data_IF_384917793694
#
_entry.id   IF_384917793694
#
_cell.length_a   1.000
_cell.length_b   1.000
_cell.length_c   1.000
_cell.angle_alpha   90.00
_cell.angle_beta   90.00
_cell.angle_gamma   90.00
#
_symmetry.space_group_name_H-M   'P 1'
#
loop_
_entity.id
_entity.type
_entity.pdbx_description
1 polymer ?
#
# COMPACT_ATOMS: atom_id res chain seq x y z
N UNK A 1 -8.63 4.51 -2.01
CA UNK A 1 -7.50 5.52 -2.49
C UNK A 1 -6.48 5.96 -1.41
N UNK A 2 -7.09 6.36 0.38
CA UNK A 2 -6.41 6.84 1.19
C UNK A 2 -4.86 6.02 1.71
N UNK A 3 -5.50 4.38 2.01
CA UNK A 3 -4.99 3.71 2.66
C UNK A 3 -3.85 2.99 1.72
N UNK A 4 -4.15 2.67 0.14
CA UNK A 4 -2.94 2.17 -0.59
C UNK A 4 -2.42 2.93 -0.79
N UNK A 5 -2.95 4.20 -1.56
CA UNK A 5 -1.96 5.54 -1.70
C UNK A 5 -0.79 6.23 -1.13
N UNK A 6 -0.94 6.09 0.62
CA UNK A 6 0.23 6.52 1.41
C UNK A 6 0.87 5.02 1.52
N UNK A 7 0.34 3.48 1.68
CA UNK A 7 1.35 2.58 1.22
C UNK A 7 1.96 2.71 0.41
N UNK A 8 1.71 3.09 -1.19
CA UNK A 8 2.76 3.05 -2.07
C UNK A 8 3.90 4.08 -2.12
N UNK A 9 3.29 5.07 -1.76
CA UNK A 9 4.22 6.37 -1.14
C UNK A 9 5.68 6.21 -0.11
N UNK A 10 5.54 5.16 0.30
CA UNK A 10 6.43 4.61 1.36
C UNK A 10 8.00 4.41 0.41
N UNK A 11 7.90 3.86 -0.67
CA UNK A 11 9.17 4.27 -1.41
C UNK A 11 9.89 5.47 -1.63
N UNK A 12 8.97 6.38 -1.98
CA UNK A 12 9.46 7.67 -2.07
C UNK A 12 10.17 8.21 -1.06
N UNK A 13 9.52 8.41 0.04
CA UNK A 13 9.65 8.20 1.58
C UNK A 13 10.89 7.47 2.24
N UNK A 14 11.48 6.23 2.33
CA UNK A 14 12.07 5.53 2.20
C UNK A 14 13.90 6.06 1.89
N UNK A 15 13.74 6.45 1.07
CA UNK A 15 14.58 7.20 0.34
C UNK A 15 15.44 8.31 0.88
N UNK A 16 14.81 9.45 1.48
CA UNK A 16 14.43 10.70 2.19
C UNK A 16 14.82 9.87 3.67
N UNK A 17 14.16 8.98 4.39
CA UNK A 17 14.50 8.70 5.32
C UNK A 17 16.33 7.80 5.59
N UNK A 18 16.67 7.24 4.78
CA UNK A 18 18.06 6.46 4.34
C UNK A 18 18.68 7.58 4.99
N UNK A 19 18.51 8.53 4.04
CA UNK A 19 19.37 9.99 3.56
C UNK A 19 19.39 10.42 4.96
N UNK A 20 18.35 10.91 5.78
CA UNK A 20 17.69 11.76 6.35
C UNK A 20 18.06 11.29 7.71
N UNK A 21 18.07 10.22 8.19
CA UNK A 21 18.14 8.95 9.65
C UNK A 21 19.83 8.69 9.98
N UNK A 22 20.20 8.64 8.35
CA UNK A 22 22.10 7.65 8.09
C UNK A 22 21.83 6.03 8.57
N UNK A 23 20.49 5.40 8.42
CA UNK A 23 20.11 4.47 8.68
C UNK A 23 20.25 3.26 7.50
N UNK A 24 20.40 2.18 7.48
CA UNK A 24 20.06 1.15 6.43
C UNK A 24 18.89 1.06 5.79
N UNK A 25 18.88 0.61 4.75
CA UNK A 25 17.45 0.86 3.76
C UNK A 25 16.63 -0.45 4.21
N UNK A 26 17.50 -1.23 5.50
CA UNK A 26 16.69 -2.63 5.80
C UNK A 26 16.14 -2.42 7.11
N UNK A 27 16.66 -1.50 8.04
CA UNK A 27 16.07 -1.01 9.05
C UNK A 27 14.25 -0.21 8.64
N UNK A 28 14.69 0.88 7.63
CA UNK A 28 14.12 0.98 7.24
C UNK A 28 12.63 0.74 6.71
N UNK A 29 12.56 -0.67 6.03
CA UNK A 29 12.21 -0.66 5.60
C UNK A 29 10.96 -1.54 6.15
N UNK A 30 11.34 -2.00 7.44
CA UNK A 30 10.64 -2.55 8.90
C UNK A 30 9.56 -1.99 9.17
N UNK A 31 9.49 -0.22 8.74
CA UNK A 31 8.25 0.56 9.08
C UNK A 31 7.06 0.59 8.31
N UNK A 32 7.40 0.19 6.80
CA UNK A 32 6.47 -0.43 5.72
C UNK A 32 6.32 -1.72 6.03
N UNK A 33 6.98 -2.33 6.56
CA UNK A 33 6.47 -3.75 6.88
C UNK A 33 5.37 -4.09 7.97
N UNK A 34 6.01 -3.09 9.15
CA UNK A 34 5.07 -3.27 9.98
C UNK A 34 3.53 -2.96 9.90
N UNK A 35 3.27 -1.35 9.27
CA UNK A 35 2.29 -0.91 9.02
C UNK A 35 1.62 -1.53 8.21
N UNK A 36 1.88 -2.14 6.98
CA UNK A 36 0.98 -3.15 6.16
C UNK A 36 0.59 -4.86 6.94
N UNK A 37 1.73 -5.31 7.62
CA UNK A 37 0.92 -6.61 8.74
C UNK A 37 -0.15 -5.66 9.31
N UNK A 38 0.20 -4.44 9.84
CA UNK A 38 -0.94 -3.97 11.13
C UNK A 38 -2.15 -3.93 10.35
N UNK A 39 -2.34 -3.20 9.15
CA UNK A 39 -3.05 -2.91 8.19
C UNK A 39 -4.04 -4.43 8.21
N UNK A 40 -3.75 -5.41 7.98
CA UNK A 40 -4.51 -6.86 7.33
C UNK A 40 -4.46 -7.56 9.15
N UNK A 41 -3.79 -7.40 10.13
CA UNK A 41 -4.26 -7.74 11.19
C UNK A 41 -5.03 -7.07 12.01
N UNK A 42 -4.86 -5.89 11.84
CA UNK A 42 -6.06 -5.25 12.91
C UNK A 42 -7.43 -5.22 11.82
N UNK A 43 -7.42 -5.23 10.68
CA UNK A 43 -8.48 -5.34 9.47
C UNK A 43 -9.20 -7.09 9.86
N UNK A 44 -8.81 -7.60 10.23
CA UNK A 44 -9.17 -9.18 10.77
C UNK A 44 -10.47 -9.26 11.60
N UNK A 45 -10.08 -8.15 12.54
CA UNK A 45 -10.71 -7.73 13.99
C UNK A 45 -11.71 -6.43 13.56
N UNK A 46 -11.42 -5.68 13.19
CA UNK A 46 -12.61 -4.35 12.19
C UNK A 46 -13.98 -5.07 11.88
N UNK A 47 -13.23 -5.60 10.44
CA UNK A 47 -14.09 -6.36 9.95
C UNK A 47 -15.23 -7.00 10.37
N UNK A 48 -15.17 -8.04 11.68
CA UNK A 48 -15.89 -8.69 12.56
C UNK A 48 -16.64 -7.81 13.80
N UNK A 49 -16.50 -6.65 14.30
CA UNK A 49 -16.92 -5.58 14.99
C UNK A 49 -17.78 -4.96 13.70
N UNK A 50 -17.57 -4.77 12.37
CA UNK A 50 -18.47 -4.12 11.67
C UNK A 50 -19.61 -4.79 11.16
N UNK A 51 -19.10 -6.17 10.94
CA UNK A 51 -20.53 -7.24 10.85
C UNK A 51 -21.49 -7.25 11.90
N UNK A 52 -20.78 -7.19 13.12
CA UNK A 52 -21.47 -6.58 15.10
C UNK A 52 -22.06 -5.46 14.64
N UNK A 53 -22.31 -4.81 13.70
CA UNK A 53 -22.74 -3.81 13.59
C UNK A 53 -21.80 -2.52 14.05
N UNK A 54 -20.77 -2.53 14.31
CA UNK A 54 -20.21 -1.40 15.30
C UNK A 54 -19.44 -0.41 14.33
N UNK A 55 -19.69 -0.34 12.34
CA UNK A 55 -19.01 0.09 11.46
C UNK A 55 -18.72 1.65 11.99
N UNK A 56 -19.62 2.42 12.22
CA UNK A 56 -19.11 4.16 12.37
C UNK A 56 -18.32 4.07 13.66
N UNK A 57 -18.15 3.86 14.76
CA UNK A 57 -17.10 3.59 16.06
C UNK A 57 -15.90 3.54 15.69
N UNK A 58 -15.51 2.20 14.63
CA UNK A 58 -14.52 1.85 14.12
C UNK A 58 -14.14 2.67 13.27
N UNK A 59 -14.51 3.21 12.27
CA UNK A 59 -14.50 3.85 11.29
C UNK A 59 -13.84 5.09 11.67
N UNK A 60 -14.36 5.91 12.46
CA UNK A 60 -13.98 7.24 13.36
C UNK A 60 -12.67 7.16 13.58
N UNK A 61 -12.67 5.72 14.75
CA UNK A 61 -11.33 6.05 15.80
C UNK A 61 -10.40 5.70 14.54
N UNK A 62 -10.58 4.47 13.33
CA UNK A 62 -9.68 4.25 12.57
C UNK A 62 -9.06 5.51 11.62
N UNK A 63 -9.91 6.47 11.20
CA UNK A 63 -10.17 8.11 10.57
C UNK A 63 -8.95 8.41 11.40
N UNK A 64 -9.44 9.00 13.16
CA UNK A 64 -8.92 9.89 13.92
C UNK A 64 -6.97 9.23 14.04
N UNK A 65 -6.72 7.96 14.31
CA UNK A 65 -5.88 7.22 14.69
C UNK A 65 -5.14 7.65 13.27
N UNK A 66 -5.30 7.20 11.84
CA UNK A 66 -4.23 7.28 10.91
C UNK A 66 -3.96 8.63 10.29
N UNK A 67 -5.26 9.61 10.75
CA UNK A 67 -4.28 11.02 10.58
C UNK A 67 -3.87 11.34 11.66
N UNK A 68 -3.71 11.71 12.75
CA UNK A 68 -3.02 11.52 13.97
C UNK A 68 -1.58 10.98 13.79
N UNK A 69 -1.21 9.91 13.19
CA UNK A 69 -0.23 9.23 12.64
C UNK A 69 0.23 9.76 11.70
N UNK A 70 -0.49 10.47 10.67
CA UNK A 70 0.58 11.04 9.67
C UNK A 70 1.10 12.20 9.93
N UNK A 71 0.60 13.33 11.24
CA UNK A 71 0.95 14.44 11.67
C UNK A 71 2.02 13.95 12.59
N UNK A 72 1.84 13.19 13.44
CA UNK A 72 2.82 12.59 14.28
C UNK A 72 3.90 12.56 13.48
N UNK A 73 4.46 11.84 12.29
CA UNK A 73 5.14 11.31 11.67
C UNK A 73 5.76 13.08 10.83
N UNK A 74 4.99 13.59 10.92
CA UNK A 74 5.41 15.07 10.53
C UNK A 74 7.08 15.83 11.46
N UNK A 75 6.52 15.52 12.87
CA UNK A 75 6.81 15.67 13.41
C UNK A 75 8.75 14.78 14.01
N UNK A 76 8.57 13.94 13.99
CA UNK A 76 9.13 13.07 14.16
C UNK A 76 10.36 13.05 13.31
N UNK A 77 11.43 13.29 14.14
CA UNK A 77 12.99 13.15 13.89
C UNK A 77 13.86 12.09 13.71
N UNK A 78 13.53 10.88 14.71
CA UNK A 78 14.23 10.15 14.89
C UNK A 78 13.54 8.59 14.52
N UNK A 79 14.59 7.69 14.49
CA UNK A 79 13.84 6.23 13.55
C UNK A 79 12.49 5.75 14.73
N UNK A 80 12.65 5.60 16.19
CA UNK A 80 11.56 4.75 17.01
C UNK A 80 10.16 5.71 16.70
N UNK A 81 10.32 7.03 16.60
CA UNK A 81 9.57 8.52 16.13
C UNK A 81 8.69 8.03 14.90
N UNK A 82 9.02 7.59 13.96
CA UNK A 82 8.81 7.49 12.73
C UNK A 82 8.28 5.81 12.65
N UNK A 83 9.29 4.93 13.36
CA UNK A 83 8.58 3.46 14.10
C UNK A 83 6.97 3.45 14.21
N UNK A 84 6.61 4.27 15.14
CA UNK A 84 5.78 4.35 16.27
C UNK A 84 4.78 4.92 15.49
N UNK A 85 5.16 6.24 14.65
CA UNK A 85 4.15 7.58 14.02
C UNK A 85 3.72 6.60 12.56
N UNK A 86 4.21 6.39 12.40
CA UNK A 86 3.98 6.07 10.55
C UNK A 86 3.71 4.14 10.65
N UNK A 87 4.32 3.66 11.31
CA UNK A 87 4.23 1.90 11.17
C UNK A 87 3.38 1.63 11.93
N UNK A 88 3.00 2.08 13.17
CA UNK A 88 2.42 1.24 14.49
C UNK A 88 1.28 1.69 13.89
N UNK A 89 0.98 3.44 14.31
CA UNK A 89 0.11 4.69 14.26
C UNK A 89 -0.80 4.66 13.18
N UNK A 90 -0.71 4.58 11.82
CA UNK A 90 -0.90 4.92 10.34
C UNK A 90 -1.50 3.21 9.94
N UNK A 91 -0.48 2.22 10.80
CA UNK A 91 -1.00 0.96 10.30
C UNK A 91 -2.11 0.31 11.10
N UNK A 92 -2.43 0.67 12.66
CA UNK A 92 -3.89 0.59 13.10
C UNK A 92 -5.11 1.51 12.47
N UNK A 93 -4.79 2.59 11.90
CA UNK A 93 -5.45 3.02 11.49
C UNK A 93 -6.56 2.70 10.06
N UNK A 94 -5.54 2.28 9.13
CA UNK A 94 -5.44 2.13 8.14
C UNK A 94 -6.40 0.57 7.85
N UNK A 95 -5.81 -0.10 9.08
CA UNK A 95 -6.66 -1.54 9.28
C UNK A 95 -7.99 -1.20 9.48
N UNK A 96 -8.10 0.05 10.68
CA UNK A 96 -9.37 0.10 10.92
C UNK A 96 -10.21 0.52 9.80
N UNK A 97 -9.44 1.24 8.69
CA UNK A 97 -10.45 1.38 7.65
C UNK A 97 -10.27 1.02 6.27
N UNK A 98 -9.60 0.04 6.17
CA UNK A 98 -10.08 -0.40 4.65
C UNK A 98 -11.16 -1.58 4.98
N UNK A 99 -10.43 -3.05 5.88
CA UNK A 99 -11.57 -3.87 5.32
C UNK A 99 -13.30 -3.92 6.06
N UNK A 100 -13.21 -2.90 7.09
CA UNK A 100 -14.91 -2.23 7.41
C UNK A 100 -15.07 -1.62 5.85
N UNK A 101 -14.22 -0.51 5.09
CA UNK A 101 -14.78 -0.45 3.97
C UNK A 101 -15.22 -1.17 2.95
N UNK A 102 -14.68 -2.07 3.21
CA UNK A 102 -14.54 -3.18 1.58
C UNK A 102 -16.30 -3.96 2.36
N UNK A 103 -16.05 -4.84 3.49
CA UNK A 103 -17.39 -5.06 3.83
C UNK A 103 -18.99 -4.16 3.43
N UNK A 104 -18.47 -2.88 3.70
CA UNK A 104 -19.60 -1.83 3.70
C UNK A 104 -20.16 -1.86 2.44
N UNK A 105 -19.03 -1.51 1.64
CA UNK A 105 -19.47 -1.79 -0.06
C UNK A 105 -19.92 -3.12 -0.26
N UNK A 106 -19.87 -4.33 0.08
CA UNK A 106 -19.92 -5.46 -0.15
C UNK A 106 -21.62 -5.53 -0.01
N UNK A 107 -22.26 -4.89 0.88
CA UNK A 107 -23.42 -4.67 1.45
C UNK A 107 -24.67 -3.85 0.50
N UNK A 108 -24.09 -2.46 -0.13
CA UNK A 108 -25.00 -1.64 -0.98
C UNK A 108 -25.63 -2.50 -2.21
N UNK A 109 -24.42 -3.13 -2.99
CA UNK A 109 -24.10 -3.60 -4.25
C UNK A 109 -24.46 -5.11 -4.13
N UNK A 110 -25.60 -5.58 -4.06
CA UNK A 110 -25.69 -7.49 -4.38
C UNK A 110 -25.67 -7.37 -5.80
N UNK A 111 -26.46 -7.33 -7.20
CA UNK A 111 -26.23 -6.67 -8.50
C UNK A 111 -25.45 -6.88 -9.32
N UNK A 112 -24.38 -5.92 -8.88
CA UNK A 112 -23.11 -5.35 -9.22
C UNK A 112 -21.76 -5.10 -8.52
N UNK A 113 -22.00 -5.93 -7.45
CA UNK A 113 -20.95 -6.03 -6.45
C UNK A 113 -19.83 -6.14 -6.94
N UNK A 114 -19.56 -7.11 -7.88
CA UNK A 114 -18.04 -7.08 -8.92
C UNK A 114 -17.66 -5.63 -9.17
N UNK A 115 -18.70 -5.25 -9.98
CA UNK A 115 -18.32 -3.43 -10.24
C UNK A 115 -18.06 -2.24 -9.41
N UNK A 116 -18.59 -3.00 -7.84
CA UNK A 116 -18.51 -1.54 -7.22
C UNK A 116 -16.99 -1.68 -6.43
N UNK A 117 -16.94 -3.06 -6.74
CA UNK A 117 -15.35 -3.02 -6.18
C UNK A 117 -14.34 -3.48 -6.74
N UNK A 118 -14.60 -3.08 -8.45
CA UNK A 118 -13.99 -2.83 -9.31
C UNK A 118 -13.10 -1.33 -9.36
N UNK A 119 -14.73 -0.61 -9.28
CA UNK A 119 -14.60 0.62 -9.07
C UNK A 119 -13.26 1.21 -7.93
N UNK A 120 -13.75 0.29 -6.49
CA UNK A 120 -13.32 1.05 -5.42
C UNK A 120 -11.51 0.95 -5.85
N UNK A 121 -11.38 -0.54 -6.29
CA UNK A 121 -9.94 -0.67 -6.91
C UNK A 121 -9.33 -0.16 -7.47
N UNK A 122 -9.99 0.54 -8.19
CA UNK A 122 -9.39 1.67 -9.43
C UNK A 122 -9.22 2.82 -8.62
N UNK A 123 -10.22 3.54 -7.27
CA UNK A 123 -9.79 4.01 -6.42
C UNK A 123 -8.27 3.91 -5.70
N UNK A 124 -8.18 2.61 -5.73
CA UNK A 124 -7.04 2.26 -4.64
C UNK A 124 -5.23 2.89 -5.93
N UNK A 125 -5.86 2.25 -7.17
CA UNK A 125 -4.72 2.72 -7.96
C UNK A 125 -4.13 4.22 -7.96
N UNK A 126 -5.63 4.92 -8.56
CA UNK A 126 -5.40 6.70 -8.61
C UNK A 126 -4.82 7.05 -7.51
N UNK A 127 -4.88 6.55 -6.24
CA UNK A 127 -4.29 7.14 -5.27
C UNK A 127 -2.98 6.16 -5.01
N UNK A 128 -2.12 5.23 -5.35
CA UNK A 128 -1.13 5.15 -5.45
C UNK A 128 0.03 5.60 -6.92
N UNK A 129 -0.79 6.51 -7.48
CA UNK A 129 -0.32 7.41 -8.37
C UNK A 129 -0.32 8.74 -7.86
N UNK A 130 -1.33 9.05 -7.69
CA UNK A 130 -0.91 10.77 -7.21
C UNK A 130 -0.17 11.05 -6.14
N UNK A 131 -0.36 10.05 -4.95
CA UNK A 131 0.50 10.55 -3.34
C UNK A 131 2.09 10.33 -4.09
N UNK A 132 2.42 9.43 -4.43
CA UNK A 132 4.07 9.62 -4.85
C UNK A 132 4.35 10.31 -5.38
N UNK A 133 3.72 10.85 -6.35
CA UNK A 133 3.88 12.03 -7.51
C UNK A 133 4.03 13.31 -6.60
N UNK A 134 2.88 13.79 -5.58
CA UNK A 134 2.66 14.52 -5.27
C UNK A 134 4.10 14.56 -3.74
N UNK A 135 4.45 13.16 -3.74
CA UNK A 135 5.50 13.52 -2.65
C UNK A 135 6.59 13.95 -3.33
N UNK A 136 7.15 12.99 -4.34
CA UNK A 136 8.93 13.65 -5.32
C UNK A 136 8.62 14.89 -5.50
N UNK A 137 7.15 15.56 -5.64
CA UNK A 137 7.30 17.11 -6.14
C UNK A 137 7.28 18.20 -5.22
N UNK A 138 6.27 17.98 -3.72
CA UNK A 138 6.41 18.70 -2.48
C UNK A 138 7.75 18.57 -1.72
N UNK A 139 8.19 17.41 -1.63
CA UNK A 139 9.52 16.93 -0.49
C UNK A 139 10.81 18.27 -1.17
N UNK A 140 11.41 18.15 -2.29
CA UNK A 140 12.11 19.30 -2.59
C UNK A 140 11.62 20.79 -2.67
N UNK A 141 10.79 20.94 -2.54
CA UNK A 141 10.12 21.85 -2.65
C UNK A 141 9.75 22.78 -0.92
N UNK A 142 9.02 22.61 -0.35
CA UNK A 142 8.61 22.36 0.97
C UNK A 142 8.79 21.78 2.48
N UNK A 143 9.72 20.58 1.80
CA UNK A 143 10.63 19.72 2.77
C UNK A 143 9.55 18.31 3.05
N UNK A 144 10.41 17.86 4.22
CA UNK A 144 9.41 16.84 4.85
C UNK A 144 7.82 16.92 5.48
N UNK A 145 8.47 17.70 6.27
CA UNK A 145 7.30 17.73 7.89
C UNK A 145 6.00 18.22 7.10
N UNK A 146 6.42 19.49 6.20
CA UNK A 146 5.08 20.09 5.48
C UNK A 146 4.32 19.28 4.47
N UNK A 147 5.26 17.99 3.74
CA UNK A 147 4.54 17.23 2.85
C UNK A 147 3.76 16.46 3.78
N UNK A 148 4.80 15.95 4.79
CA UNK A 148 3.77 14.82 5.18
C UNK A 148 1.99 15.67 5.86
N UNK A 149 2.51 17.06 6.54
CA UNK A 149 1.28 18.01 6.71
C UNK A 149 -0.21 18.05 5.59
N UNK A 150 0.17 18.44 4.21
CA UNK A 150 0.25 18.11 3.39
C UNK A 150 -0.75 17.29 3.03
N UNK A 151 -0.39 16.45 2.63
CA UNK A 151 -1.04 14.64 2.51
C UNK A 151 -1.84 14.29 4.12
N UNK A 152 -1.55 14.93 5.15
CA UNK A 152 -2.49 14.81 6.44
C UNK A 152 -3.74 15.43 6.08
N UNK A 153 -4.00 16.76 5.59
CA UNK A 153 -5.15 17.56 4.98
C UNK A 153 -5.86 16.83 4.26
N UNK A 154 -4.62 16.39 2.92
CA UNK A 154 -5.92 15.58 2.19
C UNK A 154 -6.56 14.77 2.65
N UNK A 155 -5.71 13.83 3.18
CA UNK A 155 -6.54 12.54 4.09
C UNK A 155 -7.67 12.70 5.08
N UNK A 156 -7.17 13.85 5.62
CA UNK A 156 -8.33 13.87 6.17
C UNK A 156 -9.68 14.77 5.95
N UNK A 157 -9.72 15.20 5.20
CA UNK A 157 -10.45 15.89 3.70
C UNK A 157 -11.43 14.87 3.25
N UNK A 158 -10.46 14.03 2.80
CA UNK A 158 -11.10 12.53 1.94
C UNK A 158 -12.31 12.14 3.10
N UNK A 159 -11.27 11.86 4.10
CA UNK A 159 -12.11 11.07 5.37
C UNK A 159 -13.34 11.50 5.81
N UNK A 160 -13.09 12.67 6.14
CA UNK A 160 -14.61 14.26 6.66
C UNK A 160 -15.62 13.45 5.70
N UNK A 161 -15.43 13.65 4.11
CA UNK A 161 -16.60 13.43 2.88
C UNK A 161 -16.86 11.73 3.11
N UNK A 162 -16.04 10.61 3.67
CA UNK A 162 -16.31 9.69 3.43
C UNK A 162 -17.31 9.72 5.14
N UNK A 163 -16.63 10.07 6.29
CA UNK A 163 -17.77 9.66 7.08
C UNK A 163 -18.86 10.23 7.31
N UNK A 164 -19.30 11.17 6.45
CA UNK A 164 -20.01 11.84 6.06
C UNK A 164 -21.42 11.03 5.67
N UNK A 165 -20.71 10.61 4.09
CA UNK A 165 -21.22 9.92 3.40
C UNK A 165 -21.46 7.87 3.57
N UNK A 166 -21.15 7.25 4.37
CA UNK A 166 -20.69 5.82 4.50
C UNK A 166 -21.80 5.65 5.63
N UNK A 167 -23.03 5.41 5.82
CA UNK A 167 -23.59 4.79 6.25
C UNK A 167 -24.28 3.67 6.21
N UNK A 168 -24.07 2.55 7.40
CA UNK A 168 -24.59 1.00 7.48
C UNK A 168 -25.89 0.73 7.20
N UNK A 169 -26.19 -0.02 6.44
CA UNK A 169 -27.73 0.29 5.69
C UNK A 169 -28.26 -1.41 5.91
N UNK A 170 -27.45 -2.03 6.65
CA UNK A 170 -27.56 -3.45 7.25
C UNK A 170 -27.85 -3.87 8.06
N UNK A 171 -28.93 -4.27 8.89
CA UNK A 171 -28.93 -4.90 11.01
C UNK A 171 -27.67 -5.30 10.72
N UNK A 172 -27.33 -5.21 11.89
CA UNK A 172 -26.27 -6.20 12.60
C UNK A 172 -26.10 -7.46 12.01
N UNK A 173 -25.14 -8.53 11.75
CA UNK A 173 -25.22 -9.64 11.64
C UNK A 173 -24.31 -10.38 12.99
N UNK A 174 -25.28 -11.54 13.19
CA UNK A 174 -24.05 -12.53 14.25
C UNK A 174 -22.76 -12.58 13.65
N UNK A 175 -21.91 -12.01 13.88
CA UNK A 175 -19.87 -12.15 13.99
C UNK A 175 -20.01 -13.96 13.79
N UNK A 176 -19.70 -14.68 13.15
CA UNK A 176 -19.37 -16.04 13.14
C UNK A 176 -18.20 -16.43 14.01
N UNK A 177 -17.78 -17.93 13.96
CA UNK A 177 -16.62 -18.03 14.39
C UNK A 177 -15.51 -17.42 13.74
N UNK A 178 -13.74 -16.72 14.37
CA UNK A 178 -12.82 -16.33 13.61
C UNK A 178 -12.50 -16.87 12.69
N UNK A 179 -12.47 -18.29 12.76
CA UNK A 179 -11.56 -19.39 11.95
C UNK A 179 -13.14 -20.25 11.62
N UNK A 180 -13.76 -20.69 10.55
CA UNK A 180 -14.08 -21.19 10.28
C UNK A 180 -13.65 -22.85 9.86
N UNK A 181 -13.38 -23.74 10.83
CA UNK A 181 -12.50 -24.96 10.51
C UNK A 181 -13.65 -26.06 9.37
N UNK A 182 -14.38 -25.43 9.15
CA UNK A 182 -14.94 -26.31 8.34
C UNK A 182 -14.95 -26.00 6.77
N UNK A 183 -15.04 -24.49 6.65
CA UNK A 183 -14.58 -24.37 5.46
C UNK A 183 -13.27 -24.76 5.29
N UNK A 184 -11.94 -24.68 5.62
CA UNK A 184 -11.29 -25.99 5.13
C UNK A 184 -11.09 -26.87 5.06
N UNK A 185 -11.91 -28.18 5.03
CA UNK A 185 -12.60 -29.38 4.78
C UNK A 185 -12.94 -28.94 3.58
N UNK A 186 -13.63 -27.99 2.62
CA UNK A 186 -14.10 -27.77 1.46
C UNK A 186 -12.97 -27.31 0.19
N UNK A 187 -12.61 -28.74 -0.71
CA UNK A 187 -11.57 -28.65 -1.50
C UNK A 187 -12.02 -27.48 -2.17
N UNK A 188 -13.30 -26.90 -2.94
CA UNK A 188 -13.18 -25.37 -3.55
C UNK A 188 -12.27 -24.58 -2.58
N UNK A 189 -12.91 -24.39 -1.94
CA UNK A 189 -12.07 -23.34 -0.58
C UNK A 189 -10.17 -23.37 -0.48
N UNK A 190 -10.15 -24.73 -0.14
CA UNK A 190 -8.89 -24.87 0.09
C UNK A 190 -8.11 -24.26 -1.45
N UNK A 191 -8.52 -24.75 -2.86
CA UNK A 191 -7.95 -24.55 -4.48
C UNK A 191 -7.86 -22.77 -4.31
N UNK A 192 -9.17 -22.02 -3.87
CA UNK A 192 -8.95 -20.94 -4.32
C UNK A 192 -7.76 -20.15 -3.07
N UNK A 193 -7.49 -20.66 -2.04
CA UNK A 193 -6.73 -19.97 -1.06
C UNK A 193 -5.60 -20.13 -1.29
N UNK A 194 -5.17 -21.36 -2.00
CA UNK A 194 -3.69 -21.80 -2.37
C UNK A 194 -3.66 -20.79 -3.78
N UNK A 195 -4.55 -20.55 -4.55
CA UNK A 195 -4.36 -19.85 -5.70
C UNK A 195 -4.35 -18.50 -5.80
N UNK A 196 -4.55 -18.19 -4.89
CA UNK A 196 -4.77 -16.68 -4.10
C UNK A 196 -3.65 -16.57 -3.80
N UNK A 197 -2.69 -17.33 -2.84
CA UNK A 197 -1.44 -17.58 -2.51
C UNK A 197 -0.68 -17.44 -3.33
N UNK A 198 -0.39 -18.62 -4.23
CA UNK A 198 0.34 -18.79 -5.33
C UNK A 198 0.28 -17.21 -6.43
N UNK A 199 -0.73 -16.63 -6.70
CA UNK A 199 -0.92 -15.52 -7.67
C UNK A 199 -0.33 -14.18 -6.73
N UNK A 200 -0.51 -13.73 -5.51
CA UNK A 200 -0.16 -12.90 -4.28
C UNK A 200 0.96 -12.64 -4.34
N UNK A 201 1.99 -14.50 -4.12
CA UNK A 201 3.09 -14.39 -3.78
C UNK A 201 4.14 -13.97 -4.70
N UNK A 202 3.96 -14.29 -6.10
CA UNK A 202 4.56 -14.38 -7.02
C UNK A 202 4.63 -12.19 -7.29
N UNK A 203 3.30 -12.03 -7.35
CA UNK A 203 3.26 -10.85 -7.26
C UNK A 203 3.78 -9.75 -6.55
N UNK A 204 4.23 -9.84 -4.88
CA UNK A 204 4.65 -9.31 -4.25
C UNK A 204 6.38 -9.42 -4.77
N UNK A 205 7.00 -10.28 -4.96
CA UNK A 205 8.02 -9.99 -5.17
C UNK A 205 8.39 -9.77 -6.03
N UNK A 206 7.71 -9.64 -7.29
CA UNK A 206 7.66 -8.46 -8.53
C UNK A 206 7.59 -6.84 -8.15
N UNK A 207 6.80 -6.63 -7.18
CA UNK A 207 6.61 -5.43 -6.95
C UNK A 207 7.93 -5.07 -5.72
N UNK A 208 8.51 -5.93 -5.32
CA UNK A 208 10.00 -5.67 -4.58
C UNK A 208 10.66 -5.31 -5.57
N UNK A 209 10.70 -6.38 -6.66
CA UNK A 209 11.89 -6.67 -7.71
C UNK A 209 11.81 -5.22 -8.33
N UNK A 210 10.65 -4.34 -8.96
CA UNK A 210 10.16 -3.42 -9.71
C UNK A 210 10.95 -2.05 -8.99
N UNK A 211 10.37 -1.95 -7.31
CA UNK A 211 11.23 -0.89 -6.41
C UNK A 211 12.48 -0.75 -6.29
N UNK A 212 13.01 -2.31 -5.98
CA UNK A 212 14.36 -2.18 -5.66
C UNK A 212 15.53 -2.06 -7.48
N UNK A 213 14.81 -2.61 -8.59
CA UNK A 213 15.32 -2.33 -9.49
C UNK A 213 15.07 -0.68 -10.37
N UNK A 214 13.56 -0.16 -9.65
CA UNK A 214 13.96 1.31 -10.64
C UNK A 214 14.30 2.27 -9.51
N UNK A 215 15.08 1.85 -8.25
CA UNK A 215 15.63 2.69 -7.39
C UNK A 215 17.30 2.47 -7.88
N UNK A 216 17.67 1.23 -8.26
CA UNK A 216 19.14 1.37 -8.61
C UNK A 216 18.90 2.12 -10.07
N UNK A 217 18.30 2.74 -10.76
CA UNK A 217 18.16 3.21 -12.50
C UNK A 217 18.28 4.76 -11.91
N UNK A 218 17.23 5.15 -10.48
CA UNK A 218 17.46 6.60 -10.15
C UNK A 218 18.85 6.91 -9.11
N UNK A 219 19.18 6.05 -8.37
CA UNK A 219 20.20 5.98 -7.94
C UNK A 219 21.96 5.98 -8.72
N UNK A 220 21.42 5.24 -9.78
CA UNK A 220 22.63 5.11 -10.99
C UNK A 220 23.00 6.71 -11.23
N UNK A 221 21.96 6.79 -12.15
CA UNK A 221 21.97 8.33 -12.80
C UNK A 221 22.19 9.46 -12.01
N UNK A 222 23.00 9.48 -10.96
CA UNK A 222 23.78 10.26 -10.78
C UNK A 222 24.90 10.57 -10.21
N UNK A 223 25.78 9.16 -11.04
CA UNK A 223 26.95 8.61 -11.27
C UNK A 223 27.38 8.02 -11.99
N UNK A 224 27.06 8.09 -13.35
CA UNK A 224 28.25 8.05 -14.28
C UNK A 224 27.71 8.22 -15.94
N UNK A 225 27.78 8.84 -16.88
CA UNK A 225 27.34 9.06 -18.17
C UNK A 225 28.35 8.00 -18.94
N UNK A 226 27.85 6.87 -18.68
CA UNK A 226 28.71 5.56 -19.54
C UNK A 226 28.36 4.08 -19.24
N UNK A 227 27.14 3.53 -19.15
CA UNK A 227 26.62 2.14 -19.53
C UNK A 227 25.91 2.18 -20.64
N UNK A 228 26.23 1.93 -21.74
CA UNK A 228 25.53 1.03 -22.80
C UNK A 228 24.49 0.08 -22.01
N UNK A 229 23.45 0.28 -22.81
CA UNK A 229 22.44 -0.99 -22.87
C UNK A 229 22.66 -2.58 -22.86
N UNK A 230 22.57 -3.30 -21.47
CA UNK A 230 22.89 -4.74 -22.04
C UNK A 230 21.75 -5.09 -23.42
N UNK A 231 21.05 -4.68 -24.14
CA UNK A 231 20.09 -5.27 -25.05
C UNK A 231 20.90 -4.57 -26.20
N UNK A 232 21.83 -3.93 -26.18
CA UNK A 232 22.39 -4.03 -27.60
C UNK A 232 23.72 -5.21 -27.74
N UNK A 233 24.23 -5.18 -26.21
CA UNK A 233 25.14 -6.61 -26.95
C UNK A 233 24.30 -8.00 -26.98
N UNK A 234 23.25 -7.85 -26.59
CA UNK A 234 22.44 -8.99 -26.97
C UNK A 234 21.96 -9.27 -28.72
N UNK A 235 21.65 -7.86 -28.84
CA UNK A 235 21.19 -7.83 -30.38
C UNK A 235 22.66 -8.04 -31.18
N UNK A 236 23.96 -7.54 -30.86
CA UNK A 236 24.75 -7.48 -31.58
C UNK A 236 25.17 -9.00 -31.75
N UNK A 237 25.41 -9.85 -30.73
CA UNK A 237 25.45 -11.31 -30.59
C UNK A 237 24.59 -11.75 -31.24
N UNK A 238 23.22 -11.29 -31.56
CA UNK A 238 22.23 -12.01 -32.33
C UNK A 238 22.53 -12.42 -33.94
N UNK A 239 22.90 -10.94 -34.32
CA UNK A 239 23.33 -10.17 -35.31
C UNK A 239 24.81 -11.13 -36.58
N UNK A 240 25.21 -11.61 -35.38
CA UNK A 240 26.45 -12.33 -35.36
C UNK A 240 26.34 -13.59 -35.99
N UNK A 241 25.61 -14.25 -35.21
CA UNK A 241 25.41 -15.97 -35.60
C UNK A 241 24.83 -15.96 -36.68
N UNK A 242 23.90 -15.07 -37.36
CA UNK A 242 23.01 -15.11 -38.75
C UNK A 242 23.43 -14.96 -39.85
N UNK A 243 24.83 -14.35 -40.13
CA UNK A 243 25.27 -14.42 -40.95
C UNK A 243 26.97 -15.02 -41.48
N UNK A 244 26.43 -16.73 -41.74
CA UNK A 244 27.93 -17.32 -41.84
C UNK A 244 28.28 -17.68 -43.44
N UNK A 245 27.84 -16.13 -44.18
CA UNK A 245 28.63 -16.31 -45.77
C UNK A 245 29.25 -14.93 -46.10
N UNK A 246 30.28 -15.10 -46.03
CA UNK A 246 31.67 -14.56 -47.20
C UNK A 246 32.75 -14.40 -46.42
N UNK A 247 33.28 -15.88 -46.98
CA UNK A 247 35.00 -15.47 -47.47
C UNK A 247 35.33 -16.73 -47.91
N UNK A 248 35.22 -16.38 -49.27
CA UNK A 248 36.30 -16.93 -50.38
C UNK A 248 37.50 -15.53 -50.65
#
# INVERSE_FOLDING_TARGET
MNTWGFINSFGVFQTYYVTALGRSPSDISWVGSIQVFLLFFIGTFTGRLTDAGHFRPVFLIGSFIGVFGLFMTSLSTTYWQLFLAQGVCCGLGNGCLFCPSLSLLSTYFSKKRSLAIGLAAAGSATGGMIFPAMVQQLLPKIGFAWTMRALGFIQLGCLIICNIGMKPRIPPRKAGALVDWKSFKELPYVLFAVGMFCVCFPLLVIQIRIEVNGWGRISGASTSPSTTCPLSAVLSSASHTLNPSTSS
#
